data_IF_115219295548
#
_entry.id   IF_115219295548
#
_cell.length_a   1.000
_cell.length_b   1.000
_cell.length_c   1.000
_cell.angle_alpha   90.00
_cell.angle_beta   90.00
_cell.angle_gamma   90.00
#
_symmetry.space_group_name_H-M   'P 1'
#
loop_
_entity.id
_entity.type
_entity.pdbx_description
1 polymer ?
#
# COMPACT_ATOMS: atom_id res chain seq x y z
N UNK A 1 -0.08 -18.11 -5.94
CA UNK A 1 -0.39 -16.87 -5.97
C UNK A 1 0.27 -15.49 -6.39
N UNK A 2 -0.62 -14.50 -6.87
CA UNK A 2 -0.19 -13.26 -6.97
C UNK A 2 1.01 -12.57 -5.81
N UNK A 3 2.06 -12.54 -6.43
CA UNK A 3 3.00 -11.61 -5.42
C UNK A 3 2.25 -10.45 -4.43
N UNK A 4 2.83 -10.08 -3.43
CA UNK A 4 2.40 -8.71 -2.69
C UNK A 4 2.53 -7.45 -3.14
N UNK A 5 1.75 -6.36 -2.64
CA UNK A 5 2.04 -5.18 -3.12
C UNK A 5 3.38 -4.71 -2.37
N UNK A 6 3.66 -3.77 -3.81
CA UNK A 6 5.00 -2.68 -2.92
C UNK A 6 5.17 -1.59 -2.32
N UNK A 7 5.14 -1.59 -1.44
CA UNK A 7 5.34 -0.01 -0.57
C UNK A 7 6.80 0.82 -1.44
N UNK A 8 7.14 0.84 -2.27
CA UNK A 8 7.91 1.65 -3.13
C UNK A 8 8.97 2.61 -2.23
N UNK A 9 8.16 3.18 -1.52
CA UNK A 9 8.81 4.31 -0.68
C UNK A 9 9.45 4.01 0.90
N UNK A 10 9.39 2.77 0.97
CA UNK A 10 9.44 2.08 2.14
C UNK A 10 10.87 1.97 2.11
N UNK A 11 11.74 2.10 3.31
CA UNK A 11 13.04 1.65 3.75
C UNK A 11 13.45 0.02 3.93
N UNK A 12 14.76 -0.30 4.33
CA UNK A 12 14.87 -1.54 3.79
C UNK A 12 14.82 -2.44 4.82
N UNK A 13 13.83 -1.20 6.29
CA UNK A 13 13.12 -2.31 7.43
C UNK A 13 11.77 -2.25 7.20
N UNK A 14 11.43 -2.38 6.01
CA UNK A 14 10.17 -2.08 5.67
C UNK A 14 9.50 -1.15 6.51
N UNK A 15 9.96 0.13 6.53
CA UNK A 15 9.11 1.24 7.39
C UNK A 15 8.72 2.71 6.73
N UNK A 16 7.92 3.04 6.46
CA UNK A 16 7.32 4.32 5.61
C UNK A 16 8.08 5.68 6.97
N UNK A 17 8.88 6.10 6.46
CA UNK A 17 9.28 7.39 7.60
C UNK A 17 7.84 8.55 6.72
N UNK A 18 7.99 9.66 7.93
CA UNK A 18 6.48 10.42 7.40
C UNK A 18 7.66 11.64 8.16
N UNK A 19 8.74 11.96 8.81
CA UNK A 19 8.87 13.04 8.97
C UNK A 19 9.96 13.63 7.91
N UNK A 20 10.08 15.00 8.54
CA UNK A 20 8.95 16.09 9.14
C UNK A 20 7.32 15.97 8.92
N UNK A 21 7.05 15.85 7.75
CA UNK A 21 5.83 15.63 7.33
C UNK A 21 5.41 14.95 6.13
N UNK A 22 4.06 14.11 6.13
CA UNK A 22 3.66 12.96 5.42
C UNK A 22 3.60 13.51 3.80
N UNK A 23 4.40 12.16 3.44
CA UNK A 23 4.17 12.78 1.34
C UNK A 23 3.06 11.62 1.02
N UNK A 24 2.74 12.30 -0.51
CA UNK A 24 2.13 11.20 -1.33
C UNK A 24 3.37 9.73 -1.32
N UNK A 25 2.09 8.80 -0.57
CA UNK A 25 3.12 7.49 -0.89
C UNK A 25 3.05 6.64 -2.38
N UNK A 26 3.12 5.82 -2.75
CA UNK A 26 2.61 4.47 -3.82
C UNK A 26 2.80 3.31 -3.52
N UNK A 27 1.99 2.68 -3.90
CA UNK A 27 2.15 1.21 -3.84
C UNK A 27 1.62 0.81 -5.11
N UNK A 28 2.83 -0.06 -5.73
CA UNK A 28 2.72 -0.76 -6.96
C UNK A 28 2.43 -2.20 -7.12
N UNK A 29 1.95 -2.62 -8.17
CA UNK A 29 1.16 -3.43 -8.47
C UNK A 29 2.56 -3.96 -9.71
N UNK A 30 2.93 -5.14 -9.56
CA UNK A 30 3.89 -5.48 -10.47
C UNK A 30 2.95 -6.47 -11.69
N UNK A 31 3.42 -6.18 -13.29
CA UNK A 31 2.85 -6.97 -14.23
C UNK A 31 2.54 -8.20 -13.51
N UNK A 32 1.19 -8.96 -13.77
CA UNK A 32 1.46 -10.31 -13.63
C UNK A 32 1.00 -10.71 -14.72
N UNK A 33 0.71 -12.42 -14.52
CA UNK A 33 0.75 -13.46 -15.67
C UNK A 33 -1.07 -12.89 -16.13
N UNK A 34 -0.80 -13.01 -17.48
CA UNK A 34 -2.05 -13.26 -18.18
C UNK A 34 -2.76 -11.64 -18.17
N UNK A 35 -1.82 -11.02 -17.43
CA UNK A 35 -2.31 -9.17 -17.51
C UNK A 35 -2.92 -8.56 -18.86
N UNK A 36 -4.50 -8.65 -18.53
CA UNK A 36 -5.05 -8.19 -19.80
C UNK A 36 -5.83 -6.47 -19.86
N UNK A 37 -6.23 -6.04 -21.15
CA UNK A 37 -7.18 -5.17 -20.68
C UNK A 37 -8.26 -5.59 -20.22
N UNK A 38 -8.73 -4.58 -19.41
CA UNK A 38 -9.93 -4.67 -18.87
C UNK A 38 -9.90 -5.29 -17.41
N UNK A 39 -8.78 -6.08 -17.11
CA UNK A 39 -8.53 -6.12 -16.15
C UNK A 39 -9.15 -5.86 -14.79
N UNK A 40 -10.35 -5.97 -13.74
CA UNK A 40 -10.64 -4.26 -12.31
C UNK A 40 -9.90 -5.04 -11.33
N UNK A 41 -8.43 -4.58 -10.75
CA UNK A 41 -7.69 -4.50 -9.77
C UNK A 41 -8.18 -3.62 -8.68
N UNK A 42 -8.48 -4.09 -7.24
CA UNK A 42 -8.84 -3.38 -6.23
C UNK A 42 -8.38 -4.03 -5.66
N UNK A 43 -7.44 -2.58 -4.86
CA UNK A 43 -6.09 -2.60 -3.50
C UNK A 43 -6.77 -2.31 -2.45
N UNK A 44 -6.86 -3.40 -1.58
CA UNK A 44 -7.66 -2.84 -0.24
C UNK A 44 -6.77 -2.47 0.81
N UNK A 45 -6.72 -1.49 1.64
CA UNK A 45 -5.76 -0.98 2.73
C UNK A 45 -6.50 -0.95 3.97
N UNK A 46 -5.61 -1.81 4.94
CA UNK A 46 -6.25 -1.57 6.32
C UNK A 46 -5.26 -1.15 7.35
N UNK A 47 -5.42 -0.05 8.01
CA UNK A 47 -4.15 0.61 8.85
C UNK A 47 -4.58 0.59 10.42
N UNK A 48 -3.60 0.64 11.21
CA UNK A 48 -3.30 0.20 12.44
C UNK A 48 -2.81 0.97 12.98
N UNK A 49 -2.86 1.54 14.66
CA UNK A 49 -2.30 2.54 15.13
C UNK A 49 -1.16 1.89 16.25
N UNK A 50 -0.76 1.11 15.64
CA UNK A 50 0.54 0.14 16.23
C UNK A 50 1.12 -0.48 15.37
N UNK A 51 2.58 -0.68 15.66
CA UNK A 51 3.74 -1.65 15.03
C UNK A 51 2.60 -3.06 15.45
N UNK A 52 2.56 -3.34 16.33
CA UNK A 52 1.93 -5.01 16.72
C UNK A 52 0.70 -4.69 17.56
N UNK A 53 -0.55 -5.44 17.06
CA UNK A 53 -1.81 -5.45 17.89
C UNK A 53 -2.60 -4.17 18.21
N UNK A 54 -2.54 -3.21 16.95
CA UNK A 54 -3.11 -1.73 16.82
C UNK A 54 -4.40 -2.31 16.58
N UNK A 55 -5.26 -1.22 16.70
CA UNK A 55 -6.32 -1.08 16.57
C UNK A 55 -6.20 -0.21 14.95
N UNK A 56 -7.40 -0.78 14.29
CA UNK A 56 -7.68 -0.18 13.34
C UNK A 56 -8.18 1.34 13.12
N UNK A 57 -7.29 2.05 12.10
CA UNK A 57 -7.99 2.90 11.51
C UNK A 57 -8.76 3.46 10.65
N UNK A 58 -10.14 4.01 10.99
CA UNK A 58 -10.77 3.68 9.72
C UNK A 58 -10.48 4.55 8.87
N UNK A 59 -10.11 5.78 9.01
CA UNK A 59 -10.11 7.08 8.03
C UNK A 59 -9.13 6.41 6.99
N UNK A 60 -7.95 5.36 7.55
CA UNK A 60 -6.65 5.07 6.29
C UNK A 60 -7.60 3.64 5.26
N UNK A 61 -8.57 2.95 6.09
CA UNK A 61 -9.12 1.66 5.84
C UNK A 61 -9.35 2.05 4.50
N UNK A 62 -9.22 1.60 3.31
CA UNK A 62 -10.41 1.83 2.25
C UNK A 62 -9.72 1.54 1.16
N UNK A 63 -10.21 1.44 -0.43
CA UNK A 63 -10.28 0.54 -1.28
C UNK A 63 -10.08 1.67 -2.63
N UNK A 64 -8.89 1.21 -3.37
CA UNK A 64 -8.61 1.63 -4.43
C UNK A 64 -8.69 0.76 -5.71
N UNK A 65 -9.56 1.65 -6.67
CA UNK A 65 -9.71 0.50 -8.04
C UNK A 65 -8.90 1.34 -9.05
N UNK A 66 -8.41 0.19 -10.19
CA UNK A 66 -8.11 0.26 -11.28
C UNK A 66 -7.92 -0.42 -12.38
N UNK A 67 -8.83 -0.25 -13.66
CA UNK A 67 -9.59 -0.89 -14.71
C UNK A 67 -8.26 -0.93 -15.96
N UNK A 68 -7.71 -2.34 -16.15
CA UNK A 68 -6.24 -2.28 -16.88
C UNK A 68 -6.63 -1.34 -18.15
N UNK A 69 -5.64 -0.84 -18.46
CA UNK A 69 -6.19 0.76 -19.95
C UNK A 69 -4.91 -0.36 -20.76
N UNK A 70 -4.90 0.23 -22.04
CA UNK A 70 -4.04 -0.21 -22.77
C UNK A 70 -2.49 0.71 -22.49
N UNK A 71 -2.43 1.71 -22.14
CA UNK A 71 -0.95 1.83 -21.50
C UNK A 71 -0.56 1.01 -20.43
N UNK A 72 -1.60 0.30 -19.59
CA UNK A 72 -0.76 0.03 -18.46
C UNK A 72 -0.53 -2.04 -18.77
N UNK A 73 -0.67 -2.25 -19.92
CA UNK A 73 -0.72 -3.29 -19.94
C UNK A 73 0.75 -4.43 -20.04
N UNK A 74 1.14 -4.77 -19.42
CA UNK A 74 2.53 -5.17 -18.99
C UNK A 74 3.42 -4.55 -18.27
N UNK A 75 2.65 -3.49 -17.76
CA UNK A 75 3.22 -2.46 -17.22
C UNK A 75 3.18 -2.13 -15.03
N UNK A 76 3.84 -1.75 -14.56
CA UNK A 76 3.50 -1.21 -13.03
C UNK A 76 2.48 -0.45 -13.09
N UNK A 77 1.76 -1.00 -12.31
CA UNK A 77 0.23 -0.01 -11.62
C UNK A 77 0.41 0.68 -10.81
N UNK A 78 0.71 2.08 -10.44
CA UNK A 78 0.58 2.34 -8.86
C UNK A 78 -0.36 3.11 -8.44
N UNK A 79 -0.65 2.55 -7.56
CA UNK A 79 -1.97 3.46 -6.85
C UNK A 79 -1.10 4.83 -5.62
N UNK A 80 -1.67 5.46 -5.59
CA UNK A 80 -1.57 6.75 -4.43
C UNK A 80 -2.38 6.62 -3.14
N UNK A 81 -1.67 6.61 -1.83
CA UNK A 81 -1.93 6.98 -0.93
C UNK A 81 -1.69 8.51 -0.51
N UNK A 82 -2.78 9.09 -0.71
CA UNK A 82 -2.51 10.57 0.05
C UNK A 82 -2.02 10.69 1.15
N UNK A 83 -0.96 11.76 1.18
CA UNK A 83 -0.35 12.48 2.41
C UNK A 83 -1.40 12.54 3.57
N UNK A 84 -2.39 12.96 3.14
CA UNK A 84 -3.49 13.42 4.11
C UNK A 84 -4.35 12.38 5.03
N UNK A 85 -4.67 10.91 4.41
CA UNK A 85 -4.76 9.65 4.75
C UNK A 85 -3.36 9.24 5.81
N UNK A 86 -2.28 9.49 5.79
CA UNK A 86 -1.16 9.29 6.17
C UNK A 86 -1.34 10.25 7.63
N UNK A 87 -1.50 11.62 8.13
CA UNK A 87 -2.05 12.37 9.40
C UNK A 87 -2.47 11.46 10.18
N UNK A 88 -3.11 10.59 10.37
CA UNK A 88 -3.75 10.07 11.00
C UNK A 88 -2.57 8.89 12.33
N UNK A 89 -1.41 8.68 11.26
CA UNK A 89 -0.15 7.86 12.30
C UNK A 89 0.25 8.79 13.09
N UNK A 90 1.26 8.06 14.14
CA UNK A 90 2.03 8.47 14.99
C UNK A 90 3.12 7.45 14.39
N UNK A 91 2.95 6.06 14.76
CA UNK A 91 2.84 5.20 14.60
C UNK A 91 2.12 3.90 14.52
N UNK A 92 2.85 3.08 13.29
CA UNK A 92 1.24 2.36 13.24
C UNK A 92 1.86 1.54 12.34
N UNK A 93 1.04 0.72 11.31
CA UNK A 93 1.25 -0.14 10.19
C UNK A 93 -0.03 -0.07 8.77
N UNK A 94 0.81 -0.69 8.12
CA UNK A 94 -0.64 -0.63 6.89
C UNK A 94 -0.71 -2.19 6.24
N UNK A 95 -1.93 -2.80 6.43
CA UNK A 95 -1.88 -4.20 5.30
C UNK A 95 -2.31 -3.54 4.21
N UNK A 96 -1.46 -4.39 2.91
CA UNK A 96 -2.32 -4.39 1.68
C UNK A 96 -2.54 -5.98 1.22
N UNK A 97 -3.87 -5.67 0.71
CA UNK A 97 -4.10 -7.31 -0.41
C UNK A 97 -4.44 -5.98 -1.86
N UNK A 98 -4.45 -7.40 -3.04
CA UNK A 98 -5.33 -6.48 -4.23
C UNK A 98 -5.39 -7.66 -4.60
N UNK A 99 -6.73 -7.41 -5.16
CA UNK A 99 -7.62 -9.04 -6.08
C UNK A 99 -7.72 -7.99 -7.78
N UNK A 100 -7.56 -9.18 -8.36
CA UNK A 100 -7.68 -9.08 -10.01
C UNK A 100 -9.18 -10.01 -10.07
N UNK A 101 -10.01 -9.11 -10.74
CA UNK A 101 -11.12 -9.91 -11.00
C UNK A 101 -11.41 -9.28 -12.89
N UNK A 102 -11.84 -10.42 -13.54
CA UNK A 102 -12.22 -10.35 -14.82
C UNK A 102 -13.42 -11.37 -15.68
N UNK A 103 -13.84 -11.76 -16.93
CA UNK A 103 -14.70 -12.35 -16.99
C UNK A 103 -14.08 -14.51 -16.72
N UNK A 104 -13.16 -14.29 -16.34
CA UNK A 104 -12.31 -15.31 -16.09
C UNK A 104 -12.54 -16.10 -14.55
N UNK A 105 -12.38 -15.04 -13.89
CA UNK A 105 -12.77 -15.07 -12.16
C UNK A 105 -11.88 -13.67 -11.50
N UNK A 106 -11.46 -14.97 -10.45
CA UNK A 106 -10.82 -13.51 -9.38
C UNK A 106 -9.70 -14.63 -8.87
N UNK A 107 -8.34 -13.62 -8.45
CA UNK A 107 -7.68 -14.00 -7.53
C UNK A 107 -6.86 -12.80 -6.76
N UNK A 108 -6.54 -13.34 -5.78
CA UNK A 108 -5.89 -12.29 -4.57
C UNK A 108 -4.49 -12.68 -4.18
N UNK A 109 -4.11 -11.53 -4.37
CA UNK A 109 -2.57 -11.15 -4.02
C UNK A 109 -2.15 -12.08 -2.28
N UNK A 110 -0.86 -12.23 -2.02
CA UNK A 110 -0.43 -12.04 -0.81
C UNK A 110 -0.74 -10.83 -0.19
N UNK A 111 -0.48 -11.04 1.15
CA UNK A 111 -0.67 -10.03 1.95
C UNK A 111 0.61 -8.99 2.00
N UNK A 112 0.71 -7.49 2.22
CA UNK A 112 2.12 -7.06 2.43
C UNK A 112 1.27 -6.52 3.06
N UNK A 113 2.63 -5.55 4.16
CA UNK A 113 2.46 -5.05 4.83
C UNK A 113 3.59 -3.93 5.44
N UNK A 114 3.36 -3.09 5.91
CA UNK A 114 4.78 -2.10 6.32
C UNK A 114 4.75 -1.27 7.38
N UNK A 115 5.50 -0.96 7.84
CA UNK A 115 5.45 -0.55 9.23
C UNK A 115 5.52 1.25 8.87
N UNK A 116 4.88 2.37 9.81
CA UNK A 116 4.52 3.31 9.88
C UNK A 116 5.04 4.18 10.99
N UNK A 117 6.28 5.11 10.28
CA UNK A 117 6.63 5.67 11.64
C UNK A 117 6.92 7.08 11.52
N UNK A 118 6.18 8.12 12.25
CA UNK A 118 5.92 9.83 11.84
C UNK A 118 7.15 10.27 12.40
N UNK A 119 7.60 9.03 13.83
CA UNK A 119 8.67 10.05 14.58
C UNK A 119 9.85 11.23 14.09
N UNK A 120 10.55 12.28 14.15
CA UNK A 120 11.29 12.77 13.47
C UNK A 120 12.73 11.89 14.18
N UNK A 121 13.36 11.59 12.86
CA UNK A 121 14.87 10.82 13.12
C UNK A 121 15.35 11.61 13.98
N UNK A 122 16.04 12.86 14.15
CA UNK A 122 16.63 13.31 15.43
C UNK A 122 16.32 12.28 16.75
N UNK A 123 15.01 12.26 17.07
CA UNK A 123 14.58 11.63 18.04
C UNK A 123 15.20 10.29 18.59
N UNK A 124 15.91 9.83 17.53
CA UNK A 124 16.60 8.52 17.30
C UNK A 124 18.06 8.85 17.50
N UNK A 125 18.56 10.02 17.38
CA UNK A 125 20.00 10.26 17.23
C UNK A 125 20.56 10.89 18.43
N UNK A 126 19.57 11.57 19.77
CA UNK A 126 19.30 11.63 20.55
C UNK A 126 19.92 10.58 21.81
N UNK A 127 19.95 9.49 21.56
CA UNK A 127 20.33 8.27 22.24
C UNK A 127 21.33 8.44 23.21
#
# INVERSE_FOLDING_TARGET
GLPGALFIDADDTHTLRLAPAPTDTLVRIKPYRNMALGDRIELQLIGFNAFIDGEIIEAVSHRLVNTVNEQQLVSDIDFIIPAKLLEAFSTGRIEAIYEITNDYGSAASLKSDIYIDKRPLQNLCMQ
#
